data_IF_749383080693
#
_entry.id   IF_749383080693
#
_cell.length_a   1.000
_cell.length_b   1.000
_cell.length_c   1.000
_cell.angle_alpha   90.00
_cell.angle_beta   90.00
_cell.angle_gamma   90.00
#
_symmetry.space_group_name_H-M   'P 1'
#
loop_
_entity.id
_entity.type
_entity.pdbx_description
1 polymer ?
#
# COMPACT_ATOMS: atom_id res chain seq x y z
N UNK A 1 23.90 -10.85 -11.33
CA UNK A 1 22.40 -10.69 -10.94
C UNK A 1 22.79 -9.24 -10.21
N UNK A 2 23.47 -8.92 -9.28
CA UNK A 2 22.98 -7.42 -8.83
C UNK A 2 23.09 -6.45 -9.70
N UNK A 3 24.20 -6.19 -10.58
CA UNK A 3 24.30 -5.67 -11.82
C UNK A 3 23.41 -5.53 -12.83
N UNK A 4 22.90 -6.39 -12.99
CA UNK A 4 21.66 -6.35 -14.18
C UNK A 4 20.00 -6.18 -13.43
N UNK A 5 20.44 -6.06 -12.09
CA UNK A 5 18.84 -5.85 -11.41
C UNK A 5 18.77 -3.99 -11.36
N UNK A 6 20.14 -3.58 -10.38
CA UNK A 6 20.57 -1.66 -10.73
C UNK A 6 20.31 -1.41 -12.07
N UNK A 7 20.72 -2.22 -13.06
CA UNK A 7 20.91 -1.05 -15.01
C UNK A 7 18.81 -1.24 -15.03
N UNK A 8 18.35 -2.13 -14.55
CA UNK A 8 16.80 -2.26 -14.68
C UNK A 8 16.54 -1.17 -13.97
N UNK A 9 16.52 -0.85 -12.78
CA UNK A 9 15.62 0.20 -11.87
C UNK A 9 16.39 1.11 -12.06
N UNK A 10 17.36 2.19 -12.39
CA UNK A 10 18.29 2.66 -13.04
C UNK A 10 17.32 3.38 -14.32
N UNK A 11 17.10 2.30 -15.34
CA UNK A 11 16.89 2.26 -16.60
C UNK A 11 14.78 2.68 -16.21
N UNK A 12 14.13 2.76 -15.57
CA UNK A 12 12.39 2.57 -14.94
C UNK A 12 12.66 3.61 -14.80
N UNK A 13 13.56 4.58 -13.33
CA UNK A 13 13.91 5.62 -12.79
C UNK A 13 14.23 6.76 -14.03
N UNK A 14 14.68 6.36 -14.56
CA UNK A 14 15.49 7.17 -15.50
C UNK A 14 14.34 7.48 -17.11
N UNK A 15 13.68 6.30 -17.41
CA UNK A 15 12.16 6.48 -17.77
C UNK A 15 10.83 7.47 -16.88
N UNK A 16 10.95 7.22 -15.54
CA UNK A 16 10.01 8.03 -15.13
C UNK A 16 10.20 9.48 -15.06
N UNK A 17 11.37 10.08 -14.64
CA UNK A 17 11.58 11.31 -14.55
C UNK A 17 11.61 12.23 -15.76
N UNK A 18 11.61 11.28 -17.01
CA UNK A 18 11.44 12.28 -18.53
C UNK A 18 10.30 12.10 -18.39
N UNK A 19 9.35 11.63 -18.47
CA UNK A 19 8.11 11.76 -18.16
C UNK A 19 7.02 12.79 -17.22
N UNK A 20 7.40 14.40 -18.23
CA UNK A 20 7.09 15.34 -16.82
C UNK A 20 5.59 15.13 -16.52
N UNK A 21 4.42 14.63 -17.04
CA UNK A 21 3.28 13.82 -16.46
C UNK A 21 3.09 12.86 -15.59
N UNK A 22 3.98 11.94 -15.95
CA UNK A 22 3.74 10.98 -14.49
C UNK A 22 4.65 11.71 -13.32
N UNK A 23 5.82 12.05 -13.56
CA UNK A 23 6.36 12.90 -12.53
C UNK A 23 5.25 13.98 -11.35
N UNK A 24 4.40 14.92 -12.42
CA UNK A 24 3.35 15.48 -11.84
C UNK A 24 2.52 14.93 -10.91
N UNK A 25 2.18 13.79 -11.55
CA UNK A 25 1.09 12.55 -11.16
C UNK A 25 1.60 12.33 -9.94
N UNK A 26 2.41 11.92 -9.88
CA UNK A 26 3.40 11.20 -8.72
C UNK A 26 3.42 11.74 -7.32
N UNK A 27 3.44 13.47 -7.48
CA UNK A 27 3.79 14.01 -6.79
C UNK A 27 2.35 14.56 -6.30
N UNK A 28 1.32 14.79 -7.15
CA UNK A 28 -0.13 15.57 -7.48
C UNK A 28 -0.86 14.88 -6.49
N UNK A 29 -1.10 13.18 -6.64
CA UNK A 29 -1.73 12.48 -6.25
C UNK A 29 -1.74 12.53 -5.30
N UNK A 30 -0.33 11.36 -4.33
CA UNK A 30 -0.22 12.11 -2.86
C UNK A 30 -0.25 13.67 -1.88
N UNK A 31 -0.26 14.33 -2.81
CA UNK A 31 -0.64 15.77 -2.02
C UNK A 31 -2.13 16.02 -1.95
N UNK A 32 -2.50 15.53 -2.87
CA UNK A 32 -4.15 16.05 -3.03
C UNK A 32 -5.08 14.87 -1.89
N UNK A 33 -4.22 13.88 -2.21
CA UNK A 33 -4.91 12.78 -0.76
C UNK A 33 -4.44 12.78 0.83
N UNK A 34 -3.30 13.53 0.63
CA UNK A 34 -2.89 14.01 2.29
C UNK A 34 -3.42 15.43 2.49
N UNK A 35 -3.56 16.36 1.75
CA UNK A 35 -4.56 17.57 2.01
C UNK A 35 -5.66 17.23 1.92
N UNK A 36 -6.46 16.68 0.78
CA UNK A 36 -7.64 16.55 0.76
C UNK A 36 -8.00 15.50 1.95
N UNK A 37 -7.67 14.78 2.74
CA UNK A 37 -8.11 13.58 3.80
C UNK A 37 -7.81 14.46 5.33
N UNK A 38 -6.38 14.95 4.90
CA UNK A 38 -5.87 16.24 6.18
C UNK A 38 -7.74 17.35 6.87
N UNK A 39 -7.55 18.42 5.61
CA UNK A 39 -8.80 18.61 5.44
C UNK A 39 -10.15 18.45 5.97
N UNK A 40 -10.28 17.28 5.23
CA UNK A 40 -11.67 16.44 5.25
C UNK A 40 -12.18 16.21 6.49
N UNK A 41 -11.03 15.52 7.43
CA UNK A 41 -10.76 15.06 8.61
C UNK A 41 -10.63 15.98 10.11
N UNK A 42 -9.87 17.24 10.08
CA UNK A 42 -9.63 18.32 10.61
C UNK A 42 -11.03 19.64 10.89
N UNK A 43 -11.45 19.16 9.96
CA UNK A 43 -12.97 20.22 9.87
C UNK A 43 -13.95 19.86 9.80
N UNK A 44 -14.01 18.44 10.51
CA UNK A 44 -15.32 17.70 11.21
C UNK A 44 -16.31 18.36 11.87
N UNK A 45 -16.89 18.47 12.31
CA UNK A 45 -17.63 19.36 13.08
C UNK A 45 -17.42 18.16 15.01
N UNK A 46 -16.88 18.91 15.83
CA UNK A 46 -16.73 18.34 16.79
C UNK A 46 -18.45 17.89 17.50
N UNK A 47 -18.30 16.88 18.10
CA UNK A 47 -19.66 16.29 18.74
C UNK A 47 -19.24 16.24 20.39
N UNK A 48 -20.25 15.60 20.84
CA UNK A 48 -20.66 15.63 22.59
C UNK A 48 -19.49 14.94 23.06
N UNK A 49 -18.89 13.77 22.13
CA UNK A 49 -18.24 12.74 22.74
C UNK A 49 -16.93 12.59 21.78
N UNK A 50 -16.96 13.28 20.67
CA UNK A 50 -15.97 13.87 19.72
C UNK A 50 -15.20 14.72 19.30
N UNK A 51 -13.56 14.71 19.82
CA UNK A 51 -13.00 16.06 19.80
C UNK A 51 -12.56 15.96 18.01
N UNK A 52 -12.07 17.31 17.57
CA UNK A 52 -11.52 17.69 16.70
C UNK A 52 -10.15 16.92 15.94
N UNK A 53 -9.58 16.37 14.94
CA UNK A 53 -9.04 15.76 14.67
C UNK A 53 -7.78 16.93 14.61
N UNK A 54 -6.71 16.80 15.20
CA UNK A 54 -5.26 17.48 14.74
C UNK A 54 -5.43 17.66 13.08
N UNK A 55 -4.77 18.58 11.99
CA UNK A 55 -4.72 18.76 10.85
C UNK A 55 -3.51 17.58 10.17
N UNK A 56 -2.40 17.89 11.87
CA UNK A 56 -0.70 16.49 11.29
C UNK A 56 -1.17 15.16 11.66
N UNK A 57 -2.50 14.71 12.20
CA UNK A 57 -2.56 13.33 12.57
C UNK A 57 -2.84 13.09 11.07
N UNK A 58 -4.51 13.67 10.87
CA UNK A 58 -5.12 13.53 9.95
C UNK A 58 -4.17 13.56 8.36
N UNK A 59 -3.27 14.35 8.29
CA UNK A 59 -1.98 14.25 6.52
C UNK A 59 -2.02 13.18 7.00
N UNK A 60 -1.45 12.82 8.13
CA UNK A 60 -0.20 11.37 8.26
C UNK A 60 -1.13 9.77 7.86
N UNK A 61 -2.17 10.12 8.35
CA UNK A 61 -3.61 9.68 7.76
C UNK A 61 -3.64 9.35 6.50
N UNK A 62 -3.72 10.54 5.93
CA UNK A 62 -3.77 10.90 4.48
C UNK A 62 -2.71 10.34 3.59
N UNK A 63 -1.21 10.22 4.42
CA UNK A 63 0.23 9.85 3.08
C UNK A 63 -0.33 8.52 3.42
N UNK A 64 -0.87 7.90 4.95
CA UNK A 64 -1.14 6.40 4.65
C UNK A 64 -1.45 6.13 3.73
N UNK A 65 -2.60 6.49 3.88
CA UNK A 65 -3.90 6.14 2.56
C UNK A 65 -3.62 6.10 1.42
N UNK A 66 -2.80 7.23 0.65
CA UNK A 66 -2.07 7.58 -0.07
C UNK A 66 -1.29 6.53 -0.51
N UNK A 67 -0.32 5.80 0.07
CA UNK A 67 0.53 4.73 -0.53
C UNK A 67 -0.61 3.47 -0.63
N UNK A 68 -1.26 3.53 0.32
CA UNK A 68 -2.71 1.99 1.03
C UNK A 68 -3.03 2.19 -1.09
N UNK A 69 -3.70 3.25 -1.06
CA UNK A 69 -4.45 3.13 -2.34
C UNK A 69 -3.63 3.18 -4.10
N UNK A 70 -2.65 3.65 -3.56
CA UNK A 70 -1.59 3.55 -5.07
C UNK A 70 -0.96 2.32 -4.81
N UNK A 71 -0.23 1.31 -3.95
CA UNK A 71 0.41 0.15 -4.02
C UNK A 71 -0.81 -0.68 -4.08
N UNK A 72 -1.82 -0.33 -3.65
CA UNK A 72 -3.23 -1.75 -3.56
C UNK A 72 -3.31 -1.74 -5.12
N UNK A 73 -3.43 -0.81 -5.94
CA UNK A 73 -3.76 -0.73 -7.37
C UNK A 73 -3.11 -1.54 -8.11
N UNK A 74 -1.53 -1.03 -7.66
CA UNK A 74 -0.27 -1.83 -8.44
C UNK A 74 -0.69 -3.08 -8.33
N UNK A 75 -0.58 -3.65 -7.16
CA UNK A 75 -0.86 -5.38 -6.48
C UNK A 75 -2.43 -5.39 -7.78
N UNK A 76 -3.20 -5.16 -7.67
CA UNK A 76 -4.25 -5.01 -8.29
C UNK A 76 -4.20 -5.58 -9.98
N UNK A 77 -3.24 -4.43 -10.79
CA UNK A 77 -2.94 -4.63 -12.02
C UNK A 77 -2.19 -5.07 -12.20
N UNK A 78 -1.19 -5.65 -11.48
CA UNK A 78 0.18 -6.97 -11.12
C UNK A 78 -0.89 -8.28 -11.70
N UNK A 79 -1.75 -8.65 -10.45
CA UNK A 79 -2.40 -9.87 -10.69
C UNK A 79 -3.28 -10.05 -12.08
N UNK A 80 -3.53 -9.08 -12.63
CA UNK A 80 -4.86 -8.95 -13.63
C UNK A 80 -3.86 -9.15 -15.23
N UNK A 81 -3.03 -8.32 -15.48
CA UNK A 81 -1.85 -8.23 -16.56
C UNK A 81 -0.90 -9.58 -16.48
N UNK A 82 -0.73 -10.37 -14.88
CA UNK A 82 -0.21 -11.46 -15.05
C UNK A 82 -0.64 -12.68 -16.73
N UNK A 83 -1.88 -12.73 -15.74
CA UNK A 83 -2.52 -13.91 -17.20
C UNK A 83 -2.13 -13.96 -18.31
N UNK A 84 -1.60 -12.97 -19.16
CA UNK A 84 -1.50 -12.81 -20.18
C UNK A 84 -0.10 -12.89 -20.62
N UNK A 85 0.49 -12.79 -19.25
CA UNK A 85 2.26 -12.87 -19.21
C UNK A 85 2.84 -14.18 -18.95
N UNK A 86 2.28 -14.91 -18.13
CA UNK A 86 2.42 -16.16 -17.76
C UNK A 86 2.05 -17.23 -18.32
N UNK A 87 0.89 -17.28 -19.15
CA UNK A 87 1.10 -17.67 -20.24
C UNK A 87 2.12 -18.47 -21.63
N UNK A 88 2.79 -17.41 -21.74
CA UNK A 88 3.95 -17.31 -22.30
C UNK A 88 5.38 -18.48 -21.93
N UNK A 89 5.62 -17.53 -19.77
CA UNK A 89 6.39 -18.13 -19.61
C UNK A 89 6.29 -19.61 -19.18
N UNK A 90 5.18 -20.23 -18.96
CA UNK A 90 4.92 -21.64 -18.94
C UNK A 90 5.60 -22.54 -20.29
N UNK A 91 5.39 -21.58 -21.38
CA UNK A 91 5.73 -22.61 -22.67
C UNK A 91 7.21 -22.68 -22.96
N UNK A 92 7.81 -21.58 -22.00
CA UNK A 92 9.39 -21.70 -21.98
C UNK A 92 10.42 -22.33 -20.71
N UNK A 93 9.34 -23.22 -19.71
CA UNK A 93 9.44 -23.98 -19.06
C UNK A 93 10.07 -23.21 -17.47
N UNK A 94 9.96 -22.20 -17.77
CA UNK A 94 10.65 -21.34 -15.93
C UNK A 94 10.33 -21.79 -14.89
N UNK A 95 10.72 -22.24 -13.67
CA UNK A 95 10.18 -22.39 -12.59
C UNK A 95 8.65 -21.23 -11.98
N UNK A 96 7.95 -21.80 -11.80
CA UNK A 96 6.86 -20.94 -11.49
C UNK A 96 6.82 -19.55 -10.15
N UNK A 97 7.94 -20.78 -9.36
CA UNK A 97 8.31 -19.69 -7.94
C UNK A 97 9.35 -18.88 -8.06
N UNK A 98 10.34 -18.82 -9.57
CA UNK A 98 11.33 -17.93 -9.70
C UNK A 98 10.34 -16.40 -10.03
N UNK A 99 9.35 -16.58 -10.97
CA UNK A 99 8.42 -15.95 -11.85
C UNK A 99 7.87 -15.24 -10.57
N UNK A 100 7.22 -15.83 -9.83
CA UNK A 100 6.32 -15.23 -8.40
C UNK A 100 7.32 -14.14 -7.58
N UNK A 101 8.55 -14.98 -7.16
CA UNK A 101 9.43 -13.92 -6.31
C UNK A 101 9.67 -12.92 -6.77
N UNK A 102 10.41 -12.78 -8.28
CA UNK A 102 10.77 -11.51 -8.83
C UNK A 102 9.47 -10.36 -8.89
N UNK A 103 8.28 -11.07 -9.19
CA UNK A 103 6.93 -10.03 -8.97
C UNK A 103 6.64 -9.45 -7.83
N UNK A 104 6.99 -10.29 -6.66
CA UNK A 104 6.92 -9.54 -5.43
C UNK A 104 7.54 -8.47 -4.73
N UNK A 105 9.20 -9.03 -5.52
CA UNK A 105 10.22 -8.04 -5.40
C UNK A 105 10.19 -6.85 -6.54
N UNK A 106 9.46 -6.74 -7.08
CA UNK A 106 9.04 -5.88 -8.30
C UNK A 106 7.93 -5.02 -7.43
N UNK A 107 6.56 -5.61 -6.75
CA UNK A 107 5.55 -5.02 -5.97
C UNK A 107 6.45 -3.73 -5.02
N UNK A 108 7.03 -4.88 -3.93
CA UNK A 108 7.71 -3.97 -2.84
C UNK A 108 8.56 -3.16 -3.27
N UNK A 109 9.61 -3.15 -4.42
CA UNK A 109 10.40 -1.83 -4.99
C UNK A 109 10.03 -0.91 -5.15
N UNK A 110 8.74 -1.22 -6.21
CA UNK A 110 7.86 -0.04 -6.46
C UNK A 110 7.15 0.56 -5.36
N UNK A 111 6.44 0.04 -4.57
CA UNK A 111 5.94 0.54 -3.01
C UNK A 111 6.79 1.12 -2.42
N UNK A 112 8.50 0.71 -2.55
CA UNK A 112 9.05 1.84 -1.52
C UNK A 112 9.32 3.08 -2.00
N UNK A 113 9.07 2.98 -3.62
CA UNK A 113 9.64 4.23 -4.21
C UNK A 113 7.78 5.49 -3.95
N UNK A 114 6.67 4.50 -4.06
CA UNK A 114 5.72 5.68 -3.87
C UNK A 114 5.61 6.20 -1.99
N UNK A 115 6.21 5.02 -1.18
CA UNK A 115 6.31 5.44 -0.04
C UNK A 115 7.33 6.70 -0.27
N UNK A 116 8.35 6.34 -0.45
CA UNK A 116 9.46 7.56 -0.35
C UNK A 116 8.90 9.22 -1.15
N UNK A 117 8.05 9.19 -2.05
CA UNK A 117 6.97 10.05 -2.29
C UNK A 117 5.96 10.91 -1.99
N UNK A 118 5.39 9.97 -1.36
CA UNK A 118 4.39 10.27 -0.04
C UNK A 118 5.13 11.09 1.36
N UNK A 119 6.12 10.02 1.64
CA UNK A 119 6.85 10.67 2.93
C UNK A 119 7.18 12.60 2.26
N UNK A 120 7.79 12.91 0.87
CA UNK A 120 8.59 13.93 0.63
C UNK A 120 6.92 14.65 0.74
N UNK A 121 6.45 14.45 0.12
CA UNK A 121 5.01 15.44 -0.03
C UNK A 121 4.45 15.94 1.56
N UNK A 122 4.40 14.85 2.34
CA UNK A 122 3.94 14.81 3.55
C UNK A 122 5.04 15.79 4.45
N UNK A 123 6.41 15.53 4.24
CA UNK A 123 7.51 16.57 4.97
C UNK A 123 7.60 17.71 4.83
N UNK A 124 6.74 18.11 4.02
CA UNK A 124 6.50 19.67 3.36
C UNK A 124 5.45 20.49 4.59
N UNK A 125 4.59 19.53 5.58
CA UNK A 125 3.87 20.09 5.63
C UNK A 125 3.67 19.33 7.48
N UNK A 126 4.36 18.59 7.83
CA UNK A 126 4.86 17.82 9.32
C UNK A 126 5.86 17.29 9.20
N UNK A 127 6.96 17.59 10.16
CA UNK A 127 8.35 17.10 10.67
C UNK A 127 8.03 15.97 10.98
N UNK A 128 9.48 15.00 10.64
CA UNK A 128 9.16 13.83 11.55
C UNK A 128 10.46 14.09 12.16
N UNK A 129 10.24 13.24 13.28
CA UNK A 129 11.61 13.07 14.85
C UNK A 129 12.54 11.89 13.72
N UNK A 130 11.36 10.69 13.08
CA UNK A 130 12.07 9.38 12.82
C UNK A 130 12.30 9.72 10.92
N UNK A 131 12.47 10.35 10.14
CA UNK A 131 11.96 10.20 9.01
C UNK A 131 12.33 8.84 8.49
N UNK A 132 13.41 8.39 8.42
CA UNK A 132 13.68 6.97 8.03
C UNK A 132 12.82 5.82 8.32
N UNK A 133 12.40 5.93 9.46
CA UNK A 133 11.46 4.60 9.98
C UNK A 133 9.66 5.05 9.28
N UNK A 134 9.43 6.37 9.37
CA UNK A 134 7.98 6.74 8.61
C UNK A 134 8.39 6.14 7.34
N UNK A 135 9.37 6.43 6.73
CA UNK A 135 9.39 5.59 5.36
C UNK A 135 9.00 4.12 5.26
N UNK A 136 9.70 3.44 6.23
CA UNK A 136 9.63 2.17 6.46
C UNK A 136 8.22 1.79 6.40
N UNK A 137 7.85 2.60 7.69
CA UNK A 137 6.27 1.93 7.51
C UNK A 137 5.38 2.56 6.89
N UNK A 138 5.03 3.69 6.03
CA UNK A 138 4.46 4.13 5.44
C UNK A 138 4.63 3.07 3.87
N UNK A 139 5.60 2.78 3.64
CA UNK A 139 6.43 1.49 2.90
C UNK A 139 5.75 0.01 3.24
N UNK A 140 5.32 0.02 4.23
CA UNK A 140 4.97 -1.61 4.56
C UNK A 140 4.05 -1.59 4.93
N UNK A 141 2.77 -0.32 5.33
CA UNK A 141 1.10 -0.22 4.71
C UNK A 141 1.18 -0.24 3.59
N UNK A 142 2.10 0.09 2.72
CA UNK A 142 1.63 0.04 0.90
C UNK A 142 2.11 -1.35 0.71
N UNK A 143 2.77 -2.24 1.13
CA UNK A 143 3.25 -3.27 0.85
C UNK A 143 2.05 -4.70 0.91
N UNK A 144 1.49 -4.03 2.47
CA UNK A 144 0.10 -4.72 3.10
C UNK A 144 -0.83 -4.88 2.03
N UNK A 145 -1.19 -3.36 1.51
CA UNK A 145 -2.62 -3.38 0.76
C UNK A 145 -2.17 -3.40 -0.78
N UNK A 146 -0.48 -3.65 -1.70
CA UNK A 146 -0.39 -4.50 -3.02
C UNK A 146 -0.76 -5.78 -2.70
N UNK A 147 -0.26 -6.31 -1.50
CA UNK A 147 -0.68 -7.79 -0.84
C UNK A 147 -2.58 -7.94 -1.03
N UNK A 148 -3.29 -6.93 -0.38
CA UNK A 148 -4.88 -6.81 -0.40
C UNK A 148 -5.17 -7.08 -1.84
N UNK A 149 -4.52 -5.84 -2.78
CA UNK A 149 -5.03 -5.95 -4.35
C UNK A 149 -4.85 -6.68 -5.25
N UNK A 150 -3.58 -7.92 -5.05
CA UNK A 150 -3.47 -9.33 -5.85
C UNK A 150 -4.21 -9.73 -5.13
N UNK A 151 -5.10 -10.12 -4.23
CA UNK A 151 -6.07 -10.83 -3.87
C UNK A 151 -7.32 -9.99 -4.32
N UNK A 152 -8.00 -9.05 -4.17
CA UNK A 152 -9.03 -8.28 -4.74
C UNK A 152 -9.08 -8.48 -6.18
N UNK A 153 -7.69 -8.39 -6.90
CA UNK A 153 -7.41 -9.05 -8.47
C UNK A 153 -7.59 -10.19 -8.87
N UNK A 154 -7.21 -11.15 -7.86
CA UNK A 154 -7.32 -12.61 -8.26
C UNK A 154 -9.17 -13.05 -8.24
N UNK A 155 -9.84 -12.52 -7.37
CA UNK A 155 -11.34 -12.23 -7.31
C UNK A 155 -11.92 -11.48 -8.45
N UNK A 156 -11.63 -9.90 -8.92
CA UNK A 156 -12.18 -9.31 -9.68
C UNK A 156 -11.29 -9.34 -10.91
N UNK A 157 -11.62 -9.65 -11.71
CA UNK A 157 -11.00 -9.85 -12.87
C UNK A 157 -11.07 -8.41 -14.25
N UNK A 158 -11.53 -7.69 -13.22
CA UNK A 158 -12.15 -6.70 -14.21
C UNK A 158 -11.60 -5.05 -13.61
N UNK A 159 -10.18 -4.34 -14.14
CA UNK A 159 -9.70 -3.17 -13.48
C UNK A 159 -10.36 -2.16 -12.80
N UNK A 160 -11.36 -1.78 -13.57
CA UNK A 160 -12.49 -1.11 -12.97
C UNK A 160 -13.04 -0.93 -11.71
N UNK A 161 -13.62 -2.35 -11.43
CA UNK A 161 -14.46 -3.57 -10.52
C UNK A 161 -13.57 -3.27 -9.31
N UNK A 162 -12.07 -4.08 -9.67
CA UNK A 162 -11.00 -4.31 -8.66
C UNK A 162 -10.58 -2.70 -8.02
N UNK A 163 -10.49 -1.64 -8.45
CA UNK A 163 -9.73 -0.07 -8.15
C UNK A 163 -11.11 0.02 -7.45
N UNK A 164 -11.80 0.42 -7.56
CA UNK A 164 -13.26 0.80 -7.01
C UNK A 164 -13.56 -0.20 -5.58
N UNK A 165 -13.06 -1.30 -5.74
CA UNK A 165 -12.89 -2.33 -4.61
C UNK A 165 -12.24 -2.09 -3.34
N UNK A 166 -10.73 -1.92 -3.92
CA UNK A 166 -9.69 -1.12 -3.42
C UNK A 166 -9.76 0.03 -2.99
N UNK A 167 -10.38 0.98 -3.74
CA UNK A 167 -10.50 2.66 -3.09
C UNK A 167 -11.40 2.57 -1.71
N UNK A 168 -12.85 1.67 -2.18
CA UNK A 168 -13.45 1.75 -0.68
C UNK A 168 -12.78 0.94 0.43
N UNK A 169 -12.19 -0.17 0.30
CA UNK A 169 -11.51 -1.06 1.19
C UNK A 169 -9.93 0.35 1.72
N UNK A 170 -9.48 0.77 1.50
CA UNK A 170 -8.78 1.65 1.65
C UNK A 170 -9.21 2.63 2.47
N UNK A 171 -10.16 3.11 1.67
CA UNK A 171 -10.70 4.49 2.33
C UNK A 171 -11.46 4.34 3.74
N UNK A 172 -12.30 3.19 3.78
CA UNK A 172 -13.36 2.42 4.87
C UNK A 172 -12.02 2.25 6.03
N UNK A 173 -11.02 1.64 5.63
CA UNK A 173 -9.97 1.25 6.45
C UNK A 173 -9.29 2.05 7.37
N UNK A 174 -8.92 3.54 6.54
CA UNK A 174 -7.91 4.59 7.05
C UNK A 174 -8.95 5.26 7.61
N UNK A 175 -10.46 5.66 7.52
CA UNK A 175 -11.28 6.15 8.37
C UNK A 175 -11.79 5.72 9.51
N UNK A 176 -11.89 4.34 9.85
CA UNK A 176 -12.34 3.13 10.84
C UNK A 176 -10.85 3.45 11.65
N UNK A 177 -9.23 3.20 11.25
CA UNK A 177 -8.05 3.02 11.68
C UNK A 177 -7.80 4.72 12.29
N UNK A 178 -8.34 5.69 11.88
CA UNK A 178 -8.03 6.63 12.27
C UNK A 178 -8.25 7.09 13.77
N UNK A 179 -8.07 8.34 13.75
CA UNK A 179 -8.77 8.78 15.08
C UNK A 179 -10.16 9.08 15.29
N UNK A 180 -11.04 8.03 15.61
CA UNK A 180 -12.07 7.79 15.26
C UNK A 180 -13.29 9.28 15.24
N UNK A 181 -13.89 9.56 14.33
CA UNK A 181 -14.56 11.02 14.25
C UNK A 181 -16.02 10.42 14.76
N UNK A 182 -16.66 9.23 14.89
CA UNK A 182 -17.52 8.47 14.90
C UNK A 182 -17.79 8.69 16.77
N UNK A 183 -16.94 7.75 17.41
CA UNK A 183 -17.00 7.26 18.45
C UNK A 183 -15.84 7.68 19.03
N UNK A 184 -16.33 8.09 20.81
CA UNK A 184 -15.11 8.02 21.84
C UNK A 184 -14.65 6.98 21.91
N UNK A 185 -15.14 5.85 22.15
CA UNK A 185 -14.31 4.21 22.40
C UNK A 185 -14.41 3.59 21.28
N UNK A 186 -13.27 3.94 20.12
CA UNK A 186 -12.90 3.23 19.41
C UNK A 186 -13.25 1.25 19.18
N UNK A 187 -13.99 0.75 18.74
CA UNK A 187 -14.30 -0.94 19.31
C UNK A 187 -13.15 -1.53 18.86
N UNK A 188 -13.18 -2.91 19.60
CA UNK A 188 -12.10 -3.20 19.80
C UNK A 188 -11.66 -4.23 18.76
N UNK A 189 -12.27 -4.08 17.48
CA UNK A 189 -12.35 -5.39 16.42
C UNK A 189 -11.79 -4.22 15.32
N UNK A 190 -11.63 -2.90 15.59
CA UNK A 190 -11.15 -2.20 14.57
C UNK A 190 -9.32 -2.07 14.67
N UNK A 191 -8.71 -2.57 15.80
CA UNK A 191 -7.47 -2.84 15.62
C UNK A 191 -6.73 -4.67 14.73
N UNK A 192 -7.89 -4.72 14.38
CA UNK A 192 -7.52 -6.13 13.00
C UNK A 192 -7.57 -4.99 12.20
N UNK A 193 -7.78 -4.23 11.41
CA UNK A 193 -7.80 -2.96 10.42
C UNK A 193 -6.31 -3.46 9.87
N UNK A 194 -6.17 -3.77 8.34
CA UNK A 194 -4.69 -3.58 7.80
C UNK A 194 -4.24 -2.48 8.11
N UNK A 195 -4.71 -1.22 7.79
CA UNK A 195 -3.81 0.33 8.42
C UNK A 195 -3.64 0.53 9.97
N UNK A 196 -4.69 -0.17 10.46
CA UNK A 196 -4.56 -0.04 12.54
C UNK A 196 -3.31 0.51 12.66
N UNK A 197 -2.53 -0.64 13.22
CA UNK A 197 -1.28 -0.70 13.33
C UNK A 197 0.02 -0.06 12.66
N UNK A 198 -0.12 -0.33 10.93
CA UNK A 198 0.88 0.60 10.36
C UNK A 198 0.68 2.24 10.38
N UNK A 199 -0.51 2.63 10.50
CA UNK A 199 -0.79 4.04 10.43
C UNK A 199 -0.29 4.73 12.22
N UNK A 200 -0.39 4.11 13.22
CA UNK A 200 0.21 4.34 14.43
C UNK A 200 1.75 4.11 14.32
N UNK A 201 2.38 3.23 13.86
CA UNK A 201 3.41 3.00 13.76
C UNK A 201 4.18 3.97 13.13
N UNK A 202 3.48 5.12 12.10
CA UNK A 202 3.91 5.87 11.15
C UNK A 202 3.65 6.99 12.06
N UNK A 203 2.73 7.24 12.66
CA UNK A 203 2.24 8.41 13.53
C UNK A 203 2.98 8.38 14.59
N UNK A 204 3.51 7.47 15.90
CA UNK A 204 4.89 7.24 16.76
C UNK A 204 5.73 7.93 16.05
N UNK A 205 6.27 7.73 15.14
CA UNK A 205 7.51 7.70 14.43
C UNK A 205 7.98 9.01 13.71
N UNK A 206 6.48 9.56 13.39
CA UNK A 206 6.39 11.38 12.74
C UNK A 206 6.46 11.88 13.79
N UNK A 207 5.94 11.31 15.04
CA UNK A 207 5.54 12.91 16.10
C UNK A 207 6.51 12.60 17.51
N UNK A 208 6.81 11.31 17.71
CA UNK A 208 7.76 10.95 19.16
C UNK A 208 9.05 10.68 18.90
N UNK A 209 9.27 10.13 17.18
CA UNK A 209 10.41 9.30 16.62
C UNK A 209 10.67 7.80 17.14
N UNK A 210 9.69 7.33 18.33
CA UNK A 210 9.34 6.13 18.66
C UNK A 210 8.48 5.32 17.94
N UNK A 211 8.94 3.75 18.17
CA UNK A 211 7.55 3.08 17.50
C UNK A 211 7.51 1.24 19.06
N UNK A 212 6.11 1.17 18.89
CA UNK A 212 5.71 0.00 19.30
C UNK A 212 6.20 -1.42 18.75
N UNK A 213 7.26 -2.34 19.86
CA UNK A 213 7.19 -2.89 19.17
C UNK A 213 6.17 -4.05 18.94
N UNK A 214 4.96 -4.26 19.83
CA UNK A 214 3.85 -4.57 19.49
C UNK A 214 3.07 -4.38 18.14
N UNK A 215 2.90 -3.45 17.72
CA UNK A 215 2.21 -3.38 16.40
C UNK A 215 3.25 -3.88 15.34
N UNK A 216 4.80 -3.51 15.55
CA UNK A 216 5.65 -4.04 14.52
C UNK A 216 5.26 -5.29 14.65
N UNK A 217 5.57 -6.07 15.08
CA UNK A 217 5.31 -7.65 15.30
C UNK A 217 3.69 -7.85 14.73
N UNK A 218 2.50 -7.29 14.74
CA UNK A 218 1.34 -7.45 14.25
C UNK A 218 1.18 -7.38 12.58
N UNK A 219 1.92 -6.28 12.46
CA UNK A 219 1.86 -5.86 11.07
C UNK A 219 2.63 -6.96 10.47
N UNK A 220 3.92 -7.73 10.80
CA UNK A 220 4.71 -8.60 10.03
C UNK A 220 3.76 -10.06 10.01
N UNK A 221 3.52 -9.77 10.91
CA UNK A 221 2.77 -11.45 11.30
C UNK A 221 0.95 -11.15 10.75
N UNK A 222 0.67 -10.20 9.94
CA UNK A 222 -0.66 -9.96 9.50
C UNK A 222 0.07 -9.59 7.84
N UNK A 223 1.28 -9.17 7.64
CA UNK A 223 1.60 -9.33 6.50
C UNK A 223 2.49 -10.72 5.90
N UNK A 224 2.88 -11.30 7.03
CA UNK A 224 3.23 -13.18 6.34
C UNK A 224 1.72 -13.75 6.09
N UNK A 225 0.67 -13.68 7.09
CA UNK A 225 -0.85 -14.42 6.50
C UNK A 225 -1.04 -13.64 5.09
N UNK A 226 -1.31 -12.75 4.62
CA UNK A 226 -1.72 -11.96 3.34
C UNK A 226 -0.63 -12.37 2.18
N UNK A 227 0.62 -12.50 2.17
CA UNK A 227 1.88 -13.21 1.49
C UNK A 227 1.29 -14.80 1.61
N UNK A 228 1.19 -15.13 2.57
CA UNK A 228 0.85 -16.71 2.22
C UNK A 228 -0.62 -17.27 1.36
N UNK A 229 -1.45 -16.30 1.76
CA UNK A 229 -2.61 -16.16 1.15
C UNK A 229 -2.18 -15.77 -0.79
N UNK A 230 -1.42 -14.65 -0.90
CA UNK A 230 -1.54 -14.44 -2.07
C UNK A 230 -0.74 -15.40 -2.70
N UNK A 231 0.43 -15.89 -2.60
CA UNK A 231 0.39 -17.04 -2.85
C UNK A 231 0.37 -18.41 -3.44
N UNK A 232 -0.82 -18.64 -1.99
CA UNK A 232 -1.72 -19.69 -2.34
C UNK A 232 -2.87 -19.39 -3.42
N UNK A 233 -3.16 -18.38 -3.74
CA UNK A 233 -3.97 -17.96 -5.21
C UNK A 233 -3.15 -17.54 -5.95
N UNK A 234 -2.06 -17.50 -5.89
CA UNK A 234 -1.12 -17.56 -7.55
C UNK A 234 -0.90 -19.09 -8.21
N UNK A 235 -0.57 -20.06 -6.88
CA UNK A 235 -0.20 -21.35 -6.82
C UNK A 235 -1.63 -22.03 -7.48
N UNK A 236 -2.64 -21.85 -7.07
CA UNK A 236 -4.24 -22.18 -7.73
C UNK A 236 -4.61 -21.50 -9.03
N UNK A 237 -4.14 -20.61 -9.67
CA UNK A 237 -4.61 -19.86 -10.98
C UNK A 237 -3.44 -20.81 -11.40
N UNK A 238 -2.49 -20.65 -11.56
CA UNK A 238 -1.70 -21.23 -12.51
C UNK A 238 -1.71 -23.07 -12.45
N UNK A 239 -2.06 -23.60 -11.34
CA UNK A 239 -2.60 -25.25 -11.88
C UNK A 239 -3.88 -24.76 -12.55
N UNK A 240 -5.10 -24.45 -12.68
CA UNK A 240 -5.74 -24.28 -13.21
C UNK A 240 -6.10 -24.17 -14.73
N UNK A 241 -4.95 -23.81 -14.87
CA UNK A 241 -4.34 -23.14 -16.16
C UNK A 241 -3.78 -24.67 -16.69
N UNK A 242 -3.21 -25.42 -16.11
CA UNK A 242 -2.67 -26.16 -16.76
C UNK A 242 -3.24 -27.64 -17.09
N UNK A 243 -4.51 -27.68 -16.71
CA UNK A 243 -5.14 -28.69 -17.05
C UNK A 243 -5.75 -29.16 -18.57
N UNK A 244 -6.04 -27.90 -19.01
CA UNK A 244 -6.12 -27.49 -20.63
C UNK A 244 -4.75 -28.63 -21.36
N UNK A 245 -3.99 -28.75 -20.95
CA UNK A 245 -2.60 -29.32 -21.71
C UNK A 245 -2.81 -30.71 -21.65
N UNK A 246 -3.53 -31.28 -21.27
CA UNK A 246 -3.60 -32.70 -21.06
C UNK A 246 -5.08 -33.65 -21.83
#
# INVERSE_FOLDING_TARGET
>A
MAEKLTIGVLSQIRSFVRDPVTVVLAVLLPAIVIEGWGQAISNMPEMPTVESVPIELARIVGATLGVALVAGILGLVMIIGARSADRRLVVVGYSPSTVLVSRLLTIVGITVVIAVINFGVLSVNVSAEAPFLAVVFLALSGVLYACIGVLVGAILPRLFEGSLVIALLAMMDAFLSGESPLAADVPWWVEYFPLYHPKTLVQDTMLDGTYAMGDLLFVLGYLAVLVGLALFVFQRTMAVEGRWLR
#
